data_IF_044215640328
#
_entry.id   IF_044215640328
#
_cell.length_a   1.000
_cell.length_b   1.000
_cell.length_c   1.000
_cell.angle_alpha   90.00
_cell.angle_beta   90.00
_cell.angle_gamma   90.00
#
_symmetry.space_group_name_H-M   'P 1'
#
loop_
_entity.id
_entity.type
_entity.pdbx_description
1 polymer ?
#
# COMPACT_ATOMS: atom_id res chain seq x y z
N UNK A 1 5.70 -15.49 50.36
CA UNK A 1 4.64 -14.56 49.87
C UNK A 1 5.61 -13.03 48.76
N UNK A 2 6.06 -11.89 49.68
CA UNK A 2 6.12 -10.72 48.79
C UNK A 2 7.78 -10.76 47.90
N UNK A 3 8.57 -11.58 47.64
CA UNK A 3 9.34 -11.72 46.78
C UNK A 3 8.56 -12.46 45.40
N UNK A 4 8.15 -13.01 45.54
CA UNK A 4 7.31 -13.94 44.31
C UNK A 4 6.43 -12.88 43.98
N UNK A 5 5.98 -11.70 44.54
CA UNK A 5 4.89 -10.69 43.88
C UNK A 5 5.88 -9.35 43.66
N UNK A 6 7.23 -9.29 43.54
CA UNK A 6 8.41 -8.60 43.24
C UNK A 6 8.46 -8.81 42.20
N UNK A 7 8.99 -10.60 41.97
CA UNK A 7 9.38 -10.83 40.63
C UNK A 7 8.01 -11.05 39.40
N UNK A 8 7.13 -11.14 39.71
CA UNK A 8 5.57 -11.04 39.18
C UNK A 8 5.46 -9.15 38.52
N UNK A 9 5.97 -8.44 39.30
CA UNK A 9 5.77 -6.95 38.76
C UNK A 9 6.80 -6.69 37.71
N UNK A 10 8.09 -7.43 38.32
CA UNK A 10 9.36 -7.13 37.20
C UNK A 10 8.98 -7.74 36.02
N UNK A 11 8.45 -9.32 35.76
CA UNK A 11 8.36 -9.70 35.02
C UNK A 11 7.26 -8.95 33.91
N UNK A 12 5.96 -8.50 34.67
CA UNK A 12 5.15 -7.63 33.68
C UNK A 12 5.19 -6.16 33.62
N UNK A 13 6.11 -5.52 34.36
CA UNK A 13 6.64 -4.46 33.77
C UNK A 13 7.89 -4.66 32.36
N UNK A 14 8.82 -6.00 32.66
CA UNK A 14 9.32 -6.09 31.11
C UNK A 14 8.71 -6.27 30.26
N UNK A 15 7.43 -7.08 29.87
CA UNK A 15 6.87 -6.96 29.33
C UNK A 15 5.89 -6.63 28.34
N UNK A 16 5.55 -5.27 29.12
CA UNK A 16 5.40 -4.04 28.52
C UNK A 16 6.48 -2.73 27.87
N UNK A 17 7.51 -3.15 28.28
CA UNK A 17 8.99 -2.47 27.40
C UNK A 17 8.82 -3.39 26.13
N UNK A 18 8.46 -4.48 25.96
CA UNK A 18 8.79 -5.40 24.59
C UNK A 18 7.26 -5.14 23.45
N UNK A 19 6.60 -4.58 23.68
CA UNK A 19 5.38 -3.43 23.05
C UNK A 19 6.60 -2.78 21.86
N UNK A 20 7.23 -2.96 20.59
CA UNK A 20 7.06 -2.35 19.54
C UNK A 20 6.35 -2.16 18.68
N UNK A 21 6.06 -0.89 18.75
CA UNK A 21 5.64 0.19 17.50
C UNK A 21 5.47 -0.56 16.08
N UNK A 22 4.62 -1.39 15.95
CA UNK A 22 4.21 -1.63 14.42
C UNK A 22 3.57 -0.51 13.42
N UNK A 23 4.46 -0.07 12.34
CA UNK A 23 4.18 0.82 11.79
C UNK A 23 3.48 -0.17 10.93
N UNK A 24 2.13 0.62 10.42
CA UNK A 24 1.64 -0.37 9.21
C UNK A 24 1.93 0.40 7.82
N UNK A 25 2.74 -0.52 7.08
CA UNK A 25 3.60 -0.13 5.99
C UNK A 25 2.69 0.44 4.88
N UNK A 26 1.42 0.24 5.13
CA UNK A 26 0.35 0.70 4.05
C UNK A 26 0.27 2.34 3.72
N UNK A 27 1.04 3.02 4.44
CA UNK A 27 0.46 4.88 3.77
C UNK A 27 1.82 5.11 4.21
N UNK A 28 2.10 6.31 3.26
CA UNK A 28 3.51 7.14 4.07
C UNK A 28 2.82 8.75 3.56
N UNK A 29 3.04 9.63 4.21
CA UNK A 29 3.10 10.95 4.36
C UNK A 29 4.29 11.76 3.51
N UNK A 30 3.51 12.27 2.32
CA UNK A 30 4.31 13.40 1.76
C UNK A 30 3.80 14.83 1.41
N UNK A 31 4.01 15.32 2.28
CA UNK A 31 4.14 16.69 2.43
C UNK A 31 2.62 17.33 3.17
N UNK A 32 1.49 17.81 2.41
CA UNK A 32 0.21 17.14 2.79
C UNK A 32 -0.86 16.53 2.32
N UNK A 33 0.06 15.43 1.80
CA UNK A 33 -0.35 14.45 1.32
C UNK A 33 -0.61 12.97 2.40
N UNK A 34 -1.50 12.04 2.39
CA UNK A 34 -0.90 11.46 3.29
C UNK A 34 -1.15 10.10 1.44
N UNK A 35 -0.55 9.17 1.51
CA UNK A 35 -0.69 8.19 0.10
C UNK A 35 -0.46 7.20 0.45
N UNK A 36 -1.60 6.19 0.28
CA UNK A 36 -2.18 4.83 0.78
C UNK A 36 -1.42 4.42 -0.15
N UNK A 37 -1.13 2.85 -0.05
CA UNK A 37 -1.12 2.26 -1.48
C UNK A 37 -0.65 0.49 -0.66
N UNK A 38 -0.79 -0.47 -1.84
CA UNK A 38 -0.95 -2.11 -1.90
C UNK A 38 -0.78 -2.38 -3.21
N UNK A 39 -0.06 -3.31 -3.01
CA UNK A 39 0.32 -4.12 -4.06
C UNK A 39 -0.68 -6.10 -3.70
N UNK A 40 -1.64 -5.72 -4.85
CA UNK A 40 -2.13 -7.26 -4.07
C UNK A 40 -2.17 -8.31 -5.67
N UNK A 41 -2.47 -9.69 -5.59
CA UNK A 41 -2.52 -10.66 -6.60
C UNK A 41 -4.09 -10.47 -7.74
N UNK A 42 -3.74 -10.20 -8.93
CA UNK A 42 -5.08 -10.17 -9.63
C UNK A 42 -6.15 -10.70 -9.60
N UNK A 43 -5.78 -11.80 -9.44
CA UNK A 43 -6.75 -12.90 -8.69
C UNK A 43 -7.64 -12.71 -7.67
N UNK A 44 -7.62 -11.84 -6.57
CA UNK A 44 -7.95 -11.59 -5.73
C UNK A 44 -9.45 -10.96 -6.23
N UNK A 45 -9.73 -10.28 -7.42
CA UNK A 45 -10.44 -9.77 -8.14
C UNK A 45 -11.52 -10.34 -8.80
N UNK A 46 -12.50 -10.08 -8.54
CA UNK A 46 -14.05 -11.46 -8.73
C UNK A 46 -13.95 -10.71 -10.69
N UNK A 47 -14.49 -11.65 -11.57
CA UNK A 47 -14.35 -12.00 -12.73
C UNK A 47 -15.15 -10.27 -13.00
N UNK A 48 -16.01 -9.90 -12.30
CA UNK A 48 -16.89 -8.90 -12.14
C UNK A 48 -16.10 -7.69 -12.45
N UNK A 49 -15.88 -7.55 -11.14
CA UNK A 49 -14.73 -6.16 -10.89
C UNK A 49 -13.61 -5.86 -11.70
N UNK A 50 -12.57 -7.27 -12.32
CA UNK A 50 -11.91 -7.40 -12.52
C UNK A 50 -11.99 -6.89 -14.48
N UNK A 51 -13.39 -6.93 -15.02
CA UNK A 51 -13.78 -6.91 -16.27
C UNK A 51 -14.19 -5.09 -16.61
N UNK A 52 -14.89 -4.84 -15.17
CA UNK A 52 -15.28 -3.37 -15.03
C UNK A 52 -13.61 -2.37 -15.50
N UNK A 53 -12.79 -2.80 -14.59
CA UNK A 53 -11.11 -2.28 -14.02
C UNK A 53 -10.46 -2.51 -15.42
N UNK A 54 -10.59 -3.56 -16.37
CA UNK A 54 -9.69 -3.87 -17.66
C UNK A 54 -8.54 -4.64 -16.71
N UNK A 55 -8.39 -5.54 -15.68
CA UNK A 55 -7.85 -6.36 -15.05
C UNK A 55 -7.42 -7.89 -15.68
N UNK A 56 -6.08 -7.78 -15.53
CA UNK A 56 -6.63 -9.40 -16.51
C UNK A 56 -5.75 -10.09 -15.22
N UNK A 57 -7.44 -11.03 -14.71
CA UNK A 57 -6.68 -11.94 -14.18
C UNK A 57 -5.81 -12.95 -13.96
N UNK A 58 -4.51 -13.02 -13.90
CA UNK A 58 -3.69 -13.91 -13.76
C UNK A 58 -2.89 -14.37 -12.16
N UNK A 59 -2.01 -16.04 -11.96
CA UNK A 59 -1.28 -16.08 -11.19
C UNK A 59 0.03 -15.19 -11.18
N UNK A 60 0.08 -14.24 -12.50
CA UNK A 60 1.41 -13.98 -12.51
C UNK A 60 1.20 -12.54 -13.12
N UNK A 61 0.29 -12.28 -12.90
CA UNK A 61 -0.50 -10.51 -12.39
C UNK A 61 -0.60 -9.66 -11.09
N UNK A 62 -0.44 -8.90 -10.99
CA UNK A 62 -0.44 -7.64 -9.72
C UNK A 62 -1.29 -6.97 -10.08
N UNK A 63 -1.62 -6.41 -9.04
CA UNK A 63 -2.08 -4.60 -9.29
C UNK A 63 -1.94 -3.97 -7.93
N UNK A 64 -1.12 -2.72 -8.64
CA UNK A 64 -1.01 -1.83 -7.38
C UNK A 64 -2.07 -0.60 -7.32
N UNK A 65 -2.35 -0.38 -6.57
CA UNK A 65 -3.82 0.20 -6.21
C UNK A 65 -3.17 1.89 -5.08
N UNK A 66 -2.97 3.12 -5.17
CA UNK A 66 -2.29 3.88 -4.83
C UNK A 66 -3.77 5.14 -4.48
N UNK A 67 -3.83 5.47 -3.41
CA UNK A 67 -4.80 6.12 -2.97
C UNK A 67 -4.25 7.68 -2.76
N UNK A 68 -4.51 8.86 -2.57
CA UNK A 68 -4.16 9.97 -2.13
C UNK A 68 -5.05 10.72 -1.20
N UNK A 69 -4.59 11.01 -0.32
CA UNK A 69 -6.00 12.12 0.86
C UNK A 69 -5.16 13.16 0.71
N UNK A 70 -6.02 14.64 1.10
CA UNK A 70 -5.65 15.54 1.58
C UNK A 70 -5.10 15.84 2.78
N UNK A 71 -4.02 15.56 3.84
CA UNK A 71 -4.24 15.62 5.05
C UNK A 71 -4.22 17.08 5.98
N UNK A 72 -4.65 18.40 5.03
CA UNK A 72 -4.82 19.69 5.41
C UNK A 72 -6.27 20.22 5.75
N UNK A 73 -7.15 18.84 5.25
CA UNK A 73 -8.59 19.28 5.42
C UNK A 73 -9.15 18.45 6.48
N UNK A 74 -10.29 18.91 6.88
CA UNK A 74 -11.23 18.11 7.94
C UNK A 74 -11.24 16.28 6.95
N UNK A 75 -11.29 15.55 7.91
CA UNK A 75 -11.95 14.21 7.09
C UNK A 75 -11.12 13.20 5.80
N UNK A 76 -9.69 14.51 5.66
CA UNK A 76 -8.75 13.80 4.55
C UNK A 76 -9.64 13.44 3.74
N UNK A 77 -10.19 14.04 2.66
CA UNK A 77 -10.64 14.09 1.49
C UNK A 77 -9.46 13.43 0.45
N UNK A 78 -10.12 12.26 -0.76
CA UNK A 78 -9.01 12.25 -1.90
C UNK A 78 -9.06 13.48 -2.42
N UNK A 79 -7.37 12.90 -2.85
CA UNK A 79 -7.12 14.57 -3.49
C UNK A 79 -6.56 13.75 -4.75
N UNK A 80 -7.03 14.96 -6.36
CA UNK A 80 -6.52 14.36 -7.68
C UNK A 80 -5.46 14.69 -7.91
N UNK A 81 -4.48 13.99 -8.14
CA UNK A 81 -2.86 14.17 -8.46
C UNK A 81 -2.45 13.30 -10.28
N UNK A 82 -1.12 14.01 -10.29
CA UNK A 82 -0.52 13.29 -12.06
C UNK A 82 -0.01 12.54 -10.89
N UNK A 83 0.26 10.70 -11.62
CA UNK A 83 0.98 10.09 -11.01
C UNK A 83 1.97 9.08 -12.25
N UNK A 84 2.84 9.09 -12.16
CA UNK A 84 4.07 8.00 -12.64
C UNK A 84 4.64 7.30 -11.82
N UNK A 85 5.49 6.17 -13.05
CA UNK A 85 6.07 5.28 -12.11
C UNK A 85 7.07 4.45 -12.72
N UNK A 86 7.69 3.39 -12.36
CA UNK A 86 9.07 2.74 -12.59
C UNK A 86 8.85 1.37 -11.38
N UNK A 87 8.77 0.23 -12.02
CA UNK A 87 8.97 -0.92 -11.40
C UNK A 87 10.39 -1.79 -11.96
N UNK A 88 10.67 -2.30 -10.75
CA UNK A 88 12.21 -3.21 -11.07
C UNK A 88 12.02 -4.49 -10.43
N UNK A 89 12.33 -5.98 -10.37
CA UNK A 89 12.75 -6.35 -9.71
C UNK A 89 14.33 -6.69 -9.63
N UNK A 90 14.56 -7.31 -8.29
CA UNK A 90 16.17 -7.61 -7.94
C UNK A 90 17.34 -7.67 -8.72
N UNK A 91 16.41 -8.31 -10.34
CA UNK A 91 17.86 -8.62 -11.01
C UNK A 91 17.66 -7.23 -12.24
N UNK A 92 16.68 -6.22 -11.93
CA UNK A 92 17.00 -5.33 -12.35
C UNK A 92 16.32 -5.02 -14.04
N UNK A 93 15.67 -6.21 -13.91
CA UNK A 93 14.67 -6.02 -15.35
C UNK A 93 13.89 -4.75 -14.56
N UNK A 94 13.49 -4.39 -15.50
CA UNK A 94 11.67 -3.06 -15.68
C UNK A 94 10.39 -3.23 -15.76
N UNK A 95 9.74 -3.34 -14.98
CA UNK A 95 8.45 -4.12 -15.56
C UNK A 95 7.36 -1.85 -15.49
N UNK A 96 6.53 -2.51 -17.17
CA UNK A 96 6.01 -1.18 -17.33
C UNK A 96 4.77 -0.67 -16.09
N UNK A 97 4.80 0.55 -15.38
CA UNK A 97 3.64 0.86 -14.93
C UNK A 97 2.78 2.01 -16.12
N UNK A 98 1.39 1.37 -16.24
CA UNK A 98 0.33 2.08 -16.52
C UNK A 98 -0.51 2.40 -15.90
N UNK A 99 -0.74 3.98 -15.01
CA UNK A 99 -1.73 3.95 -14.08
C UNK A 99 -2.95 4.56 -15.18
N UNK A 100 -3.73 4.01 -14.20
CA UNK A 100 -5.50 4.20 -14.65
C UNK A 100 -6.26 5.04 -13.78
N UNK A 101 -6.61 5.81 -13.32
CA UNK A 101 -7.63 6.77 -12.34
C UNK A 101 -9.05 6.65 -12.40
N UNK A 102 -8.92 5.97 -11.56
CA UNK A 102 -11.03 5.23 -11.23
C UNK A 102 -11.18 6.14 -9.81
N UNK A 103 -12.29 7.03 -10.30
CA UNK A 103 -13.64 7.48 -9.09
C UNK A 103 -14.74 6.58 -9.28
N UNK A 104 -14.70 6.47 -7.25
CA UNK A 104 -16.33 5.66 -7.10
C UNK A 104 -16.69 6.68 -5.98
N UNK A 105 -17.63 7.18 -6.52
CA UNK A 105 -18.37 8.29 -5.38
C UNK A 105 -17.32 9.61 -5.11
N UNK A 106 -16.67 9.32 -3.54
CA UNK A 106 -16.14 10.46 -3.29
C UNK A 106 -14.24 10.13 -3.08
N UNK A 107 -14.45 8.59 -3.52
CA UNK A 107 -12.57 7.85 -3.87
C UNK A 107 -12.19 8.32 -5.36
N UNK A 108 -10.67 8.05 -4.68
CA UNK A 108 -10.24 8.12 -6.21
C UNK A 108 -8.80 7.27 -5.98
N UNK A 109 -8.77 6.28 -6.77
CA UNK A 109 -7.54 5.43 -7.12
C UNK A 109 -7.05 5.65 -8.00
N UNK A 110 -5.30 4.63 -7.68
CA UNK A 110 -4.62 4.98 -9.21
C UNK A 110 -4.01 3.10 -8.98
N UNK A 111 -5.03 3.01 -10.38
CA UNK A 111 -4.34 1.17 -10.35
C UNK A 111 -3.37 1.02 -11.26
N UNK A 112 -2.51 0.33 -11.34
CA UNK A 112 -1.88 0.04 -12.75
C UNK A 112 -1.06 -1.61 -12.43
N UNK A 113 -1.74 -2.72 -13.25
CA UNK A 113 -1.09 -4.08 -13.14
C UNK A 113 0.50 -3.87 -13.49
N UNK A 114 0.91 -5.40 -13.14
CA UNK A 114 2.22 -5.50 -13.05
C UNK A 114 2.61 -7.12 -13.35
N UNK A 115 3.55 -7.46 -13.72
CA UNK A 115 3.95 -8.84 -13.90
C UNK A 115 4.86 -9.52 -13.62
N UNK A 116 4.60 -10.34 -12.47
CA UNK A 116 5.59 -11.14 -12.08
C UNK A 116 5.25 -12.75 -12.10
N UNK A 117 6.55 -13.29 -11.15
CA UNK A 117 7.11 -14.67 -11.29
C UNK A 117 7.37 -15.22 -10.15
N UNK A 118 6.61 -16.32 -10.06
CA UNK A 118 6.42 -16.97 -8.53
C UNK A 118 7.98 -16.25 -7.62
N UNK A 119 7.38 -15.98 -6.53
CA UNK A 119 8.41 -15.34 -5.05
C UNK A 119 9.23 -13.93 -5.57
N UNK A 120 9.03 -13.40 -6.94
CA UNK A 120 9.46 -12.42 -6.98
C UNK A 120 9.24 -11.14 -6.58
N UNK A 121 10.55 -10.44 -5.65
CA UNK A 121 10.50 -8.81 -5.37
C UNK A 121 10.36 -7.90 -6.43
N UNK A 122 9.37 -7.23 -6.36
CA UNK A 122 9.54 -5.89 -7.43
C UNK A 122 8.73 -4.40 -6.57
N UNK A 123 10.35 -3.74 -6.78
CA UNK A 123 10.35 -2.49 -6.04
C UNK A 123 9.66 -1.43 -7.15
N UNK A 124 9.32 -0.62 -6.66
CA UNK A 124 8.46 0.31 -7.15
C UNK A 124 8.87 1.92 -7.07
N UNK A 125 9.29 2.74 -7.79
CA UNK A 125 9.83 3.76 -7.34
C UNK A 125 8.25 4.69 -8.55
N UNK A 126 7.58 5.95 -7.33
CA UNK A 126 6.20 6.14 -7.83
C UNK A 126 6.52 7.86 -7.88
N UNK A 127 6.37 8.34 -8.96
CA UNK A 127 6.29 9.78 -8.43
C UNK A 127 5.19 10.37 -8.52
N UNK A 128 4.78 11.10 -7.31
CA UNK A 128 3.01 11.85 -7.25
C UNK A 128 3.56 13.61 -7.44
N UNK A 129 2.52 13.88 -8.79
CA UNK A 129 2.80 15.53 -8.27
C UNK A 129 1.34 16.00 -8.04
N UNK A 130 0.91 17.01 -7.24
CA UNK A 130 -0.53 17.60 -7.09
C UNK A 130 -0.82 19.09 -7.45
N UNK A 131 0.53 19.26 -8.73
CA UNK A 131 0.14 20.87 -9.05
C UNK A 131 1.47 21.63 -9.09
#
# INVERSE_FOLDING_TARGET
MKTSIIKLLIAFSLSLFLMSNVSADNMKKLGTMNVHYMAIGSTFFTPEIAKVYGITRSRYNGLVNISVLDNTQKNTPSKTVSITGKAKNNLGQFKELAFKEVKEGGAIYYLAQVNYSNEETIHFDIMINDG
#
